data_IF_227924151923
#
_entry.id   IF_227924151923
#
_cell.length_a   1.000
_cell.length_b   1.000
_cell.length_c   1.000
_cell.angle_alpha   90.00
_cell.angle_beta   90.00
_cell.angle_gamma   90.00
#
_symmetry.space_group_name_H-M   'P 1'
#
loop_
_entity.id
_entity.type
_entity.pdbx_description
1 polymer ?
#
# COMPACT_ATOMS: atom_id res chain seq x y z
N UNK A 1 15.27 -0.07 10.91
CA UNK A 1 15.84 -0.89 9.45
C UNK A 1 14.81 -0.68 8.59
N UNK A 2 13.85 -1.52 8.90
CA UNK A 2 12.78 -2.13 7.32
C UNK A 2 12.10 -0.93 6.92
N UNK A 3 11.44 -0.15 7.64
CA UNK A 3 11.30 1.30 7.07
C UNK A 3 12.43 2.21 6.36
N UNK A 4 13.80 2.48 7.00
CA UNK A 4 14.51 2.71 5.97
C UNK A 4 14.64 1.83 4.41
N UNK A 5 15.21 0.58 4.33
CA UNK A 5 15.50 -0.34 3.38
C UNK A 5 14.03 -0.10 2.41
N UNK A 6 13.14 -0.22 2.67
CA UNK A 6 11.54 0.09 2.02
C UNK A 6 11.48 1.56 1.37
N UNK A 7 11.79 2.42 2.06
CA UNK A 7 12.16 4.14 1.26
C UNK A 7 13.22 3.87 0.49
N UNK A 8 14.55 2.97 0.93
CA UNK A 8 15.55 3.46 -0.03
C UNK A 8 15.09 2.65 -1.80
N UNK A 9 14.30 1.28 -1.31
CA UNK A 9 14.09 0.69 -2.68
C UNK A 9 12.98 1.62 -3.68
N UNK A 10 12.12 1.90 -2.37
CA UNK A 10 11.03 3.01 -3.09
C UNK A 10 11.28 4.45 -3.87
N UNK A 11 12.46 4.90 -3.21
CA UNK A 11 12.66 5.99 -4.11
C UNK A 11 13.69 5.78 -5.13
N UNK A 12 14.33 4.76 -5.54
CA UNK A 12 15.28 4.15 -6.47
C UNK A 12 14.18 3.77 -7.37
N UNK A 13 13.06 2.49 -7.13
CA UNK A 13 12.13 2.54 -8.15
C UNK A 13 11.08 3.54 -8.67
N UNK A 14 10.89 4.39 -8.32
CA UNK A 14 9.83 5.95 -8.52
C UNK A 14 10.85 6.86 -9.53
N UNK A 15 12.71 6.53 -9.32
CA UNK A 15 13.40 7.63 -9.07
C UNK A 15 12.87 9.53 -8.76
N UNK A 16 11.99 8.83 -7.94
CA UNK A 16 11.08 10.30 -7.34
C UNK A 16 11.42 10.15 -5.79
N UNK A 17 12.37 11.14 -5.01
CA UNK A 17 11.86 11.14 -3.54
C UNK A 17 10.68 11.20 -2.96
N UNK A 18 9.75 11.95 -3.72
CA UNK A 18 8.46 12.84 -3.31
C UNK A 18 7.82 11.27 -2.99
N UNK A 19 7.55 10.40 -3.90
CA UNK A 19 6.85 9.33 -4.64
C UNK A 19 7.41 8.15 -3.15
N UNK A 20 8.49 7.97 -2.68
CA UNK A 20 9.34 7.41 -2.20
C UNK A 20 8.33 7.71 -0.23
N UNK A 21 8.49 8.92 -0.19
CA UNK A 21 7.87 9.45 1.22
C UNK A 21 6.82 9.27 1.48
N UNK A 22 5.70 9.35 0.19
CA UNK A 22 4.08 9.30 0.16
C UNK A 22 3.75 7.97 0.86
N UNK A 23 4.83 6.53 -0.31
CA UNK A 23 4.61 5.28 0.40
C UNK A 23 4.57 5.15 1.56
N UNK A 24 5.83 5.61 1.95
CA UNK A 24 6.52 4.96 3.54
C UNK A 24 5.17 6.04 4.38
N UNK A 25 4.73 7.00 4.33
CA UNK A 25 3.37 7.54 5.23
C UNK A 25 2.59 6.52 4.96
N UNK A 26 2.36 6.07 3.87
CA UNK A 26 1.21 5.51 3.69
C UNK A 26 0.55 3.77 5.16
N UNK A 27 2.12 2.91 4.94
CA UNK A 27 2.23 1.90 5.92
C UNK A 27 1.97 2.10 7.31
N UNK A 28 1.92 3.30 7.96
CA UNK A 28 1.54 3.17 9.69
C UNK A 28 0.25 3.48 9.36
N UNK A 29 -0.19 4.02 8.39
CA UNK A 29 -1.45 4.24 8.96
C UNK A 29 -2.22 2.55 8.49
N UNK A 30 -1.89 1.75 7.61
CA UNK A 30 -2.25 0.65 7.43
C UNK A 30 -2.31 -0.34 8.55
N UNK A 31 -1.20 0.03 9.82
CA UNK A 31 -0.85 -0.28 10.99
C UNK A 31 -2.15 -0.38 12.17
N UNK A 32 -2.84 0.32 12.03
CA UNK A 32 -4.38 0.84 12.67
C UNK A 32 -5.13 -0.59 12.42
N UNK A 33 -5.20 -0.94 11.00
CA UNK A 33 -6.11 -2.52 11.22
C UNK A 33 -5.64 -3.22 12.10
N UNK A 34 -4.54 -3.58 12.25
CA UNK A 34 -3.71 -4.64 13.48
C UNK A 34 -3.92 -4.03 14.31
N UNK A 35 -3.80 -3.23 15.06
CA UNK A 35 -4.03 -3.09 16.19
C UNK A 35 -6.18 -3.10 16.84
N UNK A 36 -6.94 -2.65 15.55
CA UNK A 36 -8.26 -2.83 15.51
C UNK A 36 -8.42 -4.34 15.82
N UNK A 37 -7.45 -5.11 15.45
CA UNK A 37 -8.19 -6.80 15.11
C UNK A 37 -7.49 -7.62 16.33
N UNK A 38 -6.77 -7.02 16.95
CA UNK A 38 -5.67 -7.03 17.84
C UNK A 38 -6.50 -7.15 19.68
N UNK A 39 -7.42 -5.72 19.63
CA UNK A 39 -8.16 -4.90 20.34
C UNK A 39 -9.56 -5.88 20.45
N UNK A 40 -10.33 -6.27 19.23
CA UNK A 40 -11.41 -6.81 19.21
C UNK A 40 -11.26 -8.39 19.53
N UNK A 41 -10.03 -9.13 19.14
CA UNK A 41 -9.69 -10.26 19.45
C UNK A 41 -9.21 -10.53 20.62
N UNK A 42 -9.21 -9.40 21.79
CA UNK A 42 -8.45 -10.07 22.86
C UNK A 42 -7.13 -10.68 22.76
N UNK A 43 -6.26 -10.18 21.77
CA UNK A 43 -5.52 -11.26 21.77
C UNK A 43 -4.18 -10.93 22.49
N UNK A 44 -3.04 -11.52 23.06
CA UNK A 44 -1.45 -11.20 23.51
C UNK A 44 -1.30 -10.37 21.88
N UNK A 45 -0.41 -9.21 22.11
CA UNK A 45 0.27 -8.63 21.18
C UNK A 45 1.72 -9.40 21.03
N UNK A 46 2.00 -10.35 21.28
CA UNK A 46 3.15 -11.43 21.19
C UNK A 46 3.94 -11.01 19.53
N UNK A 47 5.07 -12.33 19.55
CA UNK A 47 5.72 -12.63 18.96
C UNK A 47 5.33 -12.62 17.22
N UNK A 48 3.80 -13.26 16.94
CA UNK A 48 3.39 -13.38 15.64
C UNK A 48 3.14 -12.00 15.55
N UNK A 49 2.04 -11.21 16.25
CA UNK A 49 1.57 -9.65 16.52
C UNK A 49 2.91 -8.87 15.49
N UNK A 50 4.43 -9.15 15.77
CA UNK A 50 5.44 -8.46 15.36
C UNK A 50 5.52 -9.29 14.08
N UNK A 51 5.52 -10.09 13.77
CA UNK A 51 5.81 -11.04 12.50
C UNK A 51 4.21 -10.49 11.62
N UNK A 52 3.36 -10.25 12.24
CA UNK A 52 1.86 -9.52 11.14
C UNK A 52 2.35 -8.27 10.88
N UNK A 53 2.93 -7.17 11.51
CA UNK A 53 3.47 -5.98 11.21
C UNK A 53 4.50 -5.81 10.13
N UNK A 54 5.34 -6.90 10.12
CA UNK A 54 6.14 -6.92 8.96
C UNK A 54 5.42 -7.68 7.82
N UNK A 55 5.09 -8.84 7.68
CA UNK A 55 3.93 -9.29 6.64
C UNK A 55 3.02 -7.97 5.71
N UNK A 56 2.13 -7.58 7.06
CA UNK A 56 1.22 -6.66 6.23
C UNK A 56 1.92 -5.42 5.25
N UNK A 57 2.94 -5.00 6.07
CA UNK A 57 3.64 -3.63 5.71
C UNK A 57 3.98 -4.07 4.56
N UNK A 58 4.74 -5.37 3.96
CA UNK A 58 5.56 -5.52 2.46
C UNK A 58 4.42 -5.39 1.60
N UNK A 59 2.94 -6.03 2.16
CA UNK A 59 2.02 -6.18 1.32
C UNK A 59 1.31 -5.19 0.47
N UNK A 60 1.23 -4.47 1.90
CA UNK A 60 0.69 -3.40 1.97
C UNK A 60 1.47 -1.94 0.87
N UNK A 61 3.11 -2.24 0.75
CA UNK A 61 3.85 -1.66 0.02
C UNK A 61 3.75 -2.15 -1.14
N UNK A 62 3.87 -3.64 -2.06
CA UNK A 62 3.52 -3.89 -2.94
C UNK A 62 2.35 -3.38 -3.38
N UNK A 63 0.82 -3.44 -3.08
CA UNK A 63 -0.15 -2.69 -3.77
C UNK A 63 -0.39 -1.41 -3.72
N UNK A 64 0.74 -0.56 -3.00
CA UNK A 64 1.00 0.94 -2.76
C UNK A 64 1.60 0.91 -4.27
N UNK A 65 2.65 0.51 -4.74
CA UNK A 65 3.83 0.38 -5.69
C UNK A 65 3.05 0.04 -6.90
N UNK A 66 1.99 -0.61 -7.41
CA UNK A 66 1.61 -1.02 -8.11
C UNK A 66 0.59 0.39 -8.86
N UNK A 67 -0.14 0.49 -8.05
CA UNK A 67 -0.85 1.54 -7.77
C UNK A 67 -0.39 3.11 -8.20
N UNK A 68 0.48 3.56 -7.64
CA UNK A 68 1.28 4.76 -8.08
C UNK A 68 1.81 4.68 -9.19
N UNK A 69 2.98 3.47 -9.68
CA UNK A 69 3.20 3.12 -11.28
C UNK A 69 2.66 3.00 -11.97
N UNK A 70 0.74 2.79 -12.14
CA UNK A 70 -0.09 2.91 -12.94
C UNK A 70 -0.74 4.12 -12.91
N UNK A 71 -0.51 4.79 -11.93
CA UNK A 71 -1.47 6.24 -11.86
C UNK A 71 -0.01 7.30 -12.90
N UNK A 72 0.92 6.75 -13.00
CA UNK A 72 2.16 7.31 -13.63
C UNK A 72 2.65 7.50 -15.10
N UNK A 73 2.21 5.93 -14.88
CA UNK A 73 1.90 5.24 -16.27
C UNK A 73 0.41 6.35 -17.47
N UNK A 74 -0.69 5.69 -16.63
CA UNK A 74 -1.75 6.71 -17.28
C UNK A 74 -1.14 8.42 -17.49
N UNK A 75 -0.91 8.48 -16.63
CA UNK A 75 -0.31 9.73 -16.75
C UNK A 75 0.60 10.24 -18.02
N UNK A 76 1.41 9.22 -18.38
CA UNK A 76 2.06 9.84 -19.47
C UNK A 76 1.54 9.35 -20.79
N UNK A 77 0.38 8.36 -20.85
CA UNK A 77 0.07 8.27 -21.48
C UNK A 77 -1.33 9.10 -22.25
N UNK A 78 -1.88 9.87 -21.06
CA UNK A 78 -3.02 10.72 -21.36
C UNK A 78 -2.98 12.08 -20.59
N UNK A 79 -1.73 12.88 -21.09
CA UNK A 79 -1.21 14.28 -20.88
C UNK A 79 -2.68 15.66 -20.39
N UNK A 80 -3.27 15.22 -20.88
CA UNK A 80 -4.66 16.39 -21.09
C UNK A 80 -5.61 15.55 -20.09
N UNK A 81 -5.62 14.42 -19.50
CA UNK A 81 -6.59 14.07 -18.80
C UNK A 81 -6.45 15.08 -17.38
N UNK A 82 -7.59 15.42 -16.53
CA UNK A 82 -7.81 15.41 -15.38
C UNK A 82 -6.93 14.31 -14.33
N UNK A 83 -6.35 15.39 -13.44
CA UNK A 83 -5.76 14.38 -12.38
C UNK A 83 -7.17 13.13 -11.85
N UNK A 84 -8.16 14.03 -11.72
CA UNK A 84 -9.24 12.64 -11.11
C UNK A 84 -9.70 11.46 -11.91
N UNK A 85 -9.89 11.76 -13.26
CA UNK A 85 -9.40 10.62 -14.27
C UNK A 85 -9.01 9.74 -14.78
N UNK A 86 -7.57 10.42 -14.95
CA UNK A 86 -6.12 9.52 -14.63
C UNK A 86 -6.11 8.66 -13.66
N UNK A 87 -6.53 8.82 -12.03
CA UNK A 87 -6.78 8.78 -11.30
C UNK A 87 -7.93 7.40 -11.04
N UNK A 88 -9.04 7.74 -11.79
CA UNK A 88 -10.08 6.68 -11.97
C UNK A 88 -10.25 5.28 -13.20
N UNK A 89 -9.09 5.86 -14.30
CA UNK A 89 -9.16 4.83 -14.49
C UNK A 89 -7.56 3.76 -13.82
N UNK A 90 -6.50 4.64 -13.36
CA UNK A 90 -5.54 3.56 -12.90
C UNK A 90 -6.29 2.65 -11.38
N UNK A 91 -7.10 3.33 -10.86
CA UNK A 91 -7.59 2.59 -9.99
C UNK A 91 -8.93 1.56 -10.68
N UNK A 92 -9.62 1.75 -11.44
CA UNK A 92 -10.38 0.60 -12.08
C UNK A 92 -9.49 -0.42 -12.78
N UNK A 93 -8.48 -0.22 -13.35
CA UNK A 93 -7.58 -0.98 -14.02
C UNK A 93 -6.67 -1.57 -13.05
N UNK A 94 -6.38 -2.00 -11.54
CA UNK A 94 -5.56 -2.21 -10.60
C UNK A 94 -6.20 -2.52 -9.33
N UNK A 95 -7.38 -2.31 -8.97
CA UNK A 95 -8.33 -2.55 -8.02
C UNK A 95 -8.58 -4.25 -8.11
N UNK A 96 -8.35 -4.95 -9.13
CA UNK A 96 -8.82 -6.46 -9.26
C UNK A 96 -7.43 -6.78 -9.02
N UNK A 97 -5.90 -6.84 -9.09
CA UNK A 97 -5.17 -7.42 -9.41
C UNK A 97 -4.61 -7.44 -7.81
N UNK A 98 -5.09 -6.58 -7.14
CA UNK A 98 -4.84 -5.92 -5.52
C UNK A 98 -5.71 -6.47 -4.80
N UNK A 99 -6.87 -6.35 -4.94
CA UNK A 99 -7.95 -7.96 -4.57
C UNK A 99 -7.53 -8.86 -4.34
N UNK A 100 -7.13 -9.78 -5.97
CA UNK A 100 -6.87 -11.12 -5.69
C UNK A 100 -5.54 -11.43 -4.74
N UNK A 101 -4.63 -10.17 -4.78
CA UNK A 101 -3.25 -10.34 -3.62
C UNK A 101 -3.83 -10.81 -2.42
N UNK A 102 -4.52 -9.67 -1.95
CA UNK A 102 -5.36 -9.37 -0.16
C UNK A 102 -6.36 -10.79 -0.19
N UNK A 103 -7.16 -11.13 -1.19
CA UNK A 103 -8.12 -11.96 -1.13
C UNK A 103 -7.38 -13.55 -1.29
N UNK A 104 -6.23 -13.92 -1.76
CA UNK A 104 -5.47 -14.84 -1.84
C UNK A 104 -4.41 -15.18 -0.72
N UNK A 105 -4.31 -14.08 -0.01
CA UNK A 105 -3.43 -14.15 1.41
C UNK A 105 -4.36 -14.43 2.34
N UNK A 106 -5.88 -13.74 2.45
CA UNK A 106 -6.58 -13.84 3.44
C UNK A 106 -7.28 -15.01 3.54
N UNK A 107 -7.27 -15.94 2.27
CA UNK A 107 -8.30 -17.17 2.33
C UNK A 107 -6.34 -18.43 2.86
N UNK A 108 -5.12 -17.48 2.41
CA UNK A 108 -4.31 -18.95 2.64
C UNK A 108 -4.02 -18.86 4.19
N UNK A 109 -4.55 -17.88 4.77
CA UNK A 109 -4.89 -17.16 6.36
C UNK A 109 -5.70 -18.13 7.23
N UNK A 110 -6.88 -18.44 6.37
CA UNK A 110 -7.96 -18.98 6.89
C UNK A 110 -7.75 -19.91 7.60
N UNK A 111 -7.02 -21.31 7.72
CA UNK A 111 -7.35 -22.58 7.81
C UNK A 111 -5.83 -21.96 9.23
N UNK A 112 -5.49 -21.08 9.37
CA UNK A 112 -4.75 -20.80 10.64
C UNK A 112 -5.83 -19.73 11.79
N UNK A 113 -6.55 -19.24 11.16
CA UNK A 113 -7.51 -19.08 11.99
C UNK A 113 -8.68 -19.89 12.88
N UNK A 114 -8.75 -21.00 11.52
CA UNK A 114 -9.95 -22.20 11.89
C UNK A 114 -9.13 -23.11 12.93
N UNK A 115 -7.85 -22.97 12.97
CA UNK A 115 -7.18 -24.35 13.73
C UNK A 115 -7.46 -23.81 15.22
N UNK A 116 -7.22 -22.65 15.50
CA UNK A 116 -7.73 -22.47 17.30
C UNK A 116 -6.45 -21.80 17.85
N UNK A 117 -6.66 -21.37 19.46
CA UNK A 117 -5.41 -21.36 19.81
C UNK A 117 -4.31 -22.11 20.09
N UNK A 118 -4.47 -23.54 19.36
CA UNK A 118 -3.67 -24.34 19.46
C UNK A 118 -2.03 -23.82 19.22
N UNK A 119 -2.45 -22.74 18.06
CA UNK A 119 -0.91 -22.63 17.32
C UNK A 119 -0.92 -20.84 17.89
N UNK A 120 -1.04 -20.51 18.72
CA UNK A 120 -0.76 -18.97 19.57
C UNK A 120 -0.21 -18.28 18.59
N UNK A 121 0.90 -18.47 17.84
CA UNK A 121 2.13 -17.64 16.94
C UNK A 121 1.11 -17.50 15.59
N UNK A 122 0.96 -18.39 14.85
CA UNK A 122 0.30 -18.73 13.70
C UNK A 122 -1.04 -17.84 13.63
N UNK A 123 -1.93 -18.03 14.54
CA UNK A 123 -3.21 -17.49 14.93
C UNK A 123 -3.01 -16.14 15.30
N UNK A 124 -1.85 -15.62 16.37
CA UNK A 124 -2.22 -14.00 16.17
C UNK A 124 -1.56 -13.56 14.57
N UNK A 125 -0.61 -14.24 13.87
CA UNK A 125 -0.17 -13.85 12.54
C UNK A 125 -1.49 -13.58 11.57
N UNK A 126 -2.12 -14.65 11.35
CA UNK A 126 -3.36 -14.72 10.88
C UNK A 126 -4.52 -13.56 11.28
N UNK A 127 -4.68 -13.01 12.33
CA UNK A 127 -5.49 -12.95 12.72
C UNK A 127 -4.99 -11.23 12.33
N UNK A 128 -3.11 -10.45 13.14
CA UNK A 128 -3.09 -9.20 12.52
C UNK A 128 -2.81 -8.91 11.28
N UNK A 129 -2.59 -10.39 10.50
CA UNK A 129 -2.80 -9.93 9.03
C UNK A 129 -4.20 -9.23 8.07
N UNK A 130 -5.52 -10.43 8.78
CA UNK A 130 -6.47 -10.38 8.37
C UNK A 130 -7.00 -8.43 8.25
N UNK A 131 -6.78 -8.36 9.53
CA UNK A 131 -7.11 -6.85 10.15
C UNK A 131 -6.56 -5.78 9.27
N UNK A 132 -5.17 -6.13 9.39
CA UNK A 132 -4.13 -4.95 8.70
C UNK A 132 -4.40 -4.60 7.34
N UNK A 133 -4.81 -6.33 6.27
CA UNK A 133 -5.08 -6.29 5.07
C UNK A 133 -6.31 -5.28 4.49
N UNK A 134 -7.60 -5.93 5.69
CA UNK A 134 -8.62 -5.49 5.62
C UNK A 134 -8.65 -3.72 5.68
N UNK A 135 -7.65 -3.26 6.54
CA UNK A 135 -7.66 -2.09 6.70
C UNK A 135 -7.28 -1.13 5.10
N UNK A 136 -6.31 -1.93 4.97
CA UNK A 136 -5.49 -1.76 3.75
C UNK A 136 -6.28 -1.16 2.77
N UNK A 137 -7.45 -2.12 2.02
CA UNK A 137 -8.10 -1.94 1.38
C UNK A 137 -8.64 -0.65 1.38
N UNK A 138 -9.34 -0.26 2.48
CA UNK A 138 -9.71 0.98 3.18
C UNK A 138 -9.11 2.40 2.77
N UNK A 139 -7.47 2.16 3.73
CA UNK A 139 -6.40 3.06 3.08
C UNK A 139 -6.00 3.15 1.59
N UNK A 140 -6.21 1.83 0.43
CA UNK A 140 -5.84 2.35 -1.27
C UNK A 140 -7.01 3.00 -1.51
N UNK A 141 -8.28 2.71 -1.44
CA UNK A 141 -9.12 3.61 -1.34
C UNK A 141 -9.43 4.87 -1.18
N UNK A 142 -9.46 5.13 -0.03
CA UNK A 142 -9.79 6.52 0.62
C UNK A 142 -8.45 7.21 0.69
N UNK A 143 -7.23 6.71 0.53
CA UNK A 143 -6.08 7.87 1.42
C UNK A 143 -5.61 8.05 -0.64
N UNK A 144 -5.36 6.97 -0.99
CA UNK A 144 -4.35 7.09 -2.34
C UNK A 144 -5.24 8.10 -3.73
N UNK A 145 -6.86 8.54 -3.52
CA UNK A 145 -7.42 9.64 -4.06
C UNK A 145 -7.03 11.24 -3.33
N UNK A 146 -7.05 11.38 -1.79
CA UNK A 146 -6.91 12.21 -1.35
C UNK A 146 -4.85 13.14 -1.69
N UNK A 147 -4.43 11.95 -2.11
CA UNK A 147 -2.76 12.08 -1.96
C UNK A 147 -2.64 12.20 -3.60
N UNK A 148 -3.28 12.03 -4.37
CA UNK A 148 -3.33 12.07 -5.62
C UNK A 148 -3.82 13.16 -6.34
N UNK A 149 -4.68 13.50 -5.73
CA UNK A 149 -5.87 15.02 -6.36
C UNK A 149 -5.29 15.78 -5.92
N UNK A 150 -4.42 16.00 -4.65
CA UNK A 150 -4.06 17.09 -3.78
C UNK A 150 -3.50 18.00 -4.46
N UNK A 151 -3.08 17.48 -5.60
CA UNK A 151 -2.00 18.50 -6.17
C UNK A 151 -0.47 18.83 -6.40
N UNK A 152 0.24 18.33 -5.29
CA UNK A 152 1.60 18.28 -5.12
C UNK A 152 2.45 17.42 -6.00
N UNK A 153 1.54 16.12 -6.41
CA UNK A 153 2.48 14.92 -7.41
C UNK A 153 2.39 15.59 -8.95
N UNK A 154 1.20 17.07 -9.17
CA UNK A 154 1.17 17.10 -10.29
C UNK A 154 2.35 18.12 -10.99
N UNK A 155 2.93 19.25 -10.17
CA UNK A 155 3.67 19.93 -10.72
C UNK A 155 4.80 19.76 -10.93
N UNK A 156 5.84 18.81 -10.46
CA UNK A 156 6.72 18.07 -10.23
C UNK A 156 7.16 17.50 -11.49
N UNK A 157 6.44 16.26 -12.29
CA UNK A 157 6.93 15.90 -13.13
C UNK A 157 6.99 16.45 -14.32
N UNK A 158 6.33 17.50 -14.65
CA UNK A 158 5.54 18.87 -15.48
C UNK A 158 7.54 19.61 -15.60
N UNK A 159 8.24 19.91 -14.39
CA UNK A 159 9.25 20.95 -14.45
C UNK A 159 10.45 19.97 -14.73
N UNK A 160 10.36 18.35 -14.47
CA UNK A 160 11.58 17.43 -14.78
C UNK A 160 11.38 17.49 -15.93
N UNK A 161 10.23 17.20 -16.62
CA UNK A 161 10.33 16.90 -18.43
C UNK A 161 10.53 18.38 -19.59
N UNK A 162 10.29 19.42 -18.90
CA UNK A 162 10.69 20.71 -19.50
C UNK A 162 12.13 21.20 -19.27
N UNK A 163 12.72 20.37 -18.38
CA UNK A 163 14.36 20.68 -18.44
C UNK A 163 15.02 19.49 -18.99
N UNK A 164 14.01 18.48 -19.35
CA UNK A 164 15.07 17.16 -20.11
C UNK A 164 15.04 17.43 -21.78
N UNK A 165 13.91 18.25 -22.28
CA UNK A 165 13.83 18.68 -23.84
C UNK A 165 13.67 20.26 -23.88
N UNK A 166 14.62 20.48 -22.84
CA UNK A 166 15.80 22.10 -23.37
C UNK A 166 17.28 21.53 -23.13
N UNK A 167 17.97 20.28 -23.19
CA UNK A 167 18.92 19.81 -22.75
C UNK A 167 19.31 18.81 -24.32
N UNK A 168 18.28 18.69 -25.14
CA UNK A 168 18.30 18.01 -26.43
C UNK A 168 17.90 18.97 -27.92
#
# INVERSE_FOLDING_TARGET
VVVLLIFWIVCILFESIRQGVVTVLLIPVSFIGIFLTFYWLELPFDQGGYTAFLFVSGLVVNSLIFLIQEYNTVRRQFPGWSPFEVYAQAYANKITPILLTLGSTLLGLLPFLLGGPGEVFWFALAAGASGGLLFSIIVITLISPLVLISGKMGRVDAATTEEDNQVR
#
